data_IF_943869562374
#
_entry.id   IF_943869562374
#
_cell.length_a   1.000
_cell.length_b   1.000
_cell.length_c   1.000
_cell.angle_alpha   90.00
_cell.angle_beta   90.00
_cell.angle_gamma   90.00
#
_symmetry.space_group_name_H-M   'P 1'
#
loop_
_entity.id
_entity.type
_entity.pdbx_description
1 polymer ?
#
# COMPACT_ATOMS: atom_id res chain seq x y z
N UNK A 1 24.23 39.17 -42.15
CA UNK A 1 24.58 37.62 -41.83
C UNK A 1 24.49 37.30 -40.57
N UNK A 2 24.02 38.35 -39.20
CA UNK A 2 22.96 38.68 -38.28
C UNK A 2 22.23 37.73 -38.17
N UNK A 3 20.89 38.06 -39.08
CA UNK A 3 19.95 37.37 -39.03
C UNK A 3 19.61 36.20 -39.24
N UNK A 4 20.35 35.80 -39.78
CA UNK A 4 19.86 33.99 -40.52
C UNK A 4 20.60 33.26 -39.34
N UNK A 5 21.27 33.32 -38.05
CA UNK A 5 21.79 32.45 -37.04
C UNK A 5 20.90 32.65 -35.78
N UNK A 6 20.05 34.10 -35.87
CA UNK A 6 18.86 33.88 -34.54
C UNK A 6 17.82 32.88 -35.21
N UNK A 7 17.51 32.75 -36.31
CA UNK A 7 16.56 31.62 -36.77
C UNK A 7 16.72 30.56 -36.97
N UNK A 8 17.91 29.99 -36.36
CA UNK A 8 18.57 28.54 -36.60
C UNK A 8 17.94 28.29 -34.91
N UNK A 9 18.44 29.35 -34.20
CA UNK A 9 18.60 28.95 -32.68
C UNK A 9 17.39 28.87 -31.61
N UNK A 10 15.99 29.75 -32.89
CA UNK A 10 15.06 29.45 -32.31
C UNK A 10 14.00 28.14 -32.80
N UNK A 11 14.60 28.19 -33.63
CA UNK A 11 13.66 26.39 -34.14
C UNK A 11 13.97 25.01 -33.29
N UNK A 12 15.29 25.13 -32.75
CA UNK A 12 16.00 23.70 -32.30
C UNK A 12 15.19 23.77 -30.87
N UNK A 13 14.73 25.44 -30.26
CA UNK A 13 14.31 24.95 -29.02
C UNK A 13 12.57 24.01 -28.66
N UNK A 14 11.94 24.45 -30.05
CA UNK A 14 10.50 23.91 -29.98
C UNK A 14 10.21 22.75 -30.17
N UNK A 15 11.58 21.86 -30.51
CA UNK A 15 11.15 20.69 -30.95
C UNK A 15 11.28 19.58 -29.32
N UNK A 16 12.02 20.43 -28.46
CA UNK A 16 12.10 19.64 -26.92
C UNK A 16 10.81 19.38 -25.88
N UNK A 17 10.18 19.49 -26.68
CA UNK A 17 8.48 19.91 -25.80
C UNK A 17 7.22 18.75 -26.07
N UNK A 18 8.02 17.56 -26.13
CA UNK A 18 6.76 16.59 -25.97
C UNK A 18 7.46 15.28 -25.91
N UNK A 19 7.74 15.26 -24.47
CA UNK A 19 8.10 13.80 -23.93
C UNK A 19 6.38 13.44 -24.20
N UNK A 20 5.93 12.49 -24.90
CA UNK A 20 4.92 11.54 -24.66
C UNK A 20 4.89 10.68 -23.91
N UNK A 21 4.23 11.36 -22.35
CA UNK A 21 4.15 9.68 -21.13
C UNK A 21 3.38 8.53 -22.02
N UNK A 22 4.17 7.80 -22.41
CA UNK A 22 3.88 6.71 -22.48
C UNK A 22 3.67 5.69 -21.65
N UNK A 23 2.55 5.71 -21.07
CA UNK A 23 1.89 5.16 -20.09
C UNK A 23 2.49 3.56 -20.93
N UNK A 24 3.38 2.89 -20.35
CA UNK A 24 3.48 1.86 -20.95
C UNK A 24 2.10 0.94 -20.18
N UNK A 25 1.66 0.37 -21.74
CA UNK A 25 0.59 -0.90 -21.29
C UNK A 25 0.87 -2.22 -21.14
N UNK A 26 1.80 -2.33 -21.09
CA UNK A 26 2.80 -4.02 -20.63
C UNK A 26 2.47 -3.66 -18.79
N UNK A 27 2.58 -2.84 -18.13
CA UNK A 27 1.90 -3.02 -16.93
C UNK A 27 0.50 -3.08 -16.40
N UNK A 28 -0.42 -2.54 -17.04
CA UNK A 28 -1.91 -2.85 -17.35
C UNK A 28 -2.01 -4.80 -17.77
N UNK A 29 -1.41 -4.87 -18.77
CA UNK A 29 -1.54 -6.40 -19.51
C UNK A 29 -1.11 -7.59 -17.99
N UNK A 30 0.48 -7.41 -17.58
CA UNK A 30 0.83 -8.14 -16.52
C UNK A 30 -0.25 -7.97 -15.59
N UNK A 31 -1.22 -7.21 -15.27
CA UNK A 31 -2.05 -7.41 -13.95
C UNK A 31 -3.43 -8.50 -14.74
N UNK A 32 -3.47 -7.81 -15.68
CA UNK A 32 -4.70 -8.45 -16.32
C UNK A 32 -4.21 -10.40 -16.05
N UNK A 33 -2.92 -10.54 -16.48
CA UNK A 33 -2.14 -11.67 -16.72
C UNK A 33 -2.54 -12.56 -15.66
N UNK A 34 -1.95 -11.61 -14.80
CA UNK A 34 -1.88 -12.28 -13.32
C UNK A 34 -3.61 -12.62 -12.40
N UNK A 35 -4.80 -12.15 -13.29
CA UNK A 35 -5.58 -12.10 -12.82
C UNK A 35 -6.69 -13.25 -13.80
N UNK A 36 -5.96 -13.47 -14.79
CA UNK A 36 -6.44 -14.89 -16.30
C UNK A 36 -5.83 -16.06 -16.01
N UNK A 37 -4.49 -15.70 -15.79
CA UNK A 37 -4.16 -17.44 -15.28
C UNK A 37 -4.90 -17.86 -13.93
N UNK A 38 -4.68 -18.84 -14.49
CA UNK A 38 -4.88 -20.01 -13.48
C UNK A 38 -3.77 -20.23 -12.61
N UNK A 39 -3.82 -19.73 -11.09
CA UNK A 39 -2.31 -19.58 -10.36
C UNK A 39 -1.64 -21.38 -10.36
N UNK A 40 -0.76 -21.14 -11.28
CA UNK A 40 -0.03 -23.10 -10.96
C UNK A 40 0.53 -22.80 -9.39
N UNK A 41 0.33 -23.23 -8.68
CA UNK A 41 -0.01 -23.61 -7.36
C UNK A 41 1.20 -23.07 -6.51
N UNK A 42 0.99 -21.51 -6.33
CA UNK A 42 1.63 -20.97 -5.55
C UNK A 42 1.70 -22.05 -4.21
N UNK A 43 2.30 -22.15 -3.33
CA UNK A 43 2.60 -22.55 -1.51
C UNK A 43 1.01 -21.80 -1.24
N UNK A 44 0.73 -22.91 -0.57
CA UNK A 44 -0.87 -22.37 -0.05
C UNK A 44 -0.66 -21.00 1.26
N UNK A 45 -0.12 -20.39 1.07
CA UNK A 45 0.06 -19.29 1.55
C UNK A 45 -1.07 -18.54 1.78
N UNK A 46 -2.02 -18.33 2.58
CA UNK A 46 -3.49 -18.51 2.55
C UNK A 46 -3.43 -17.09 3.73
N UNK A 47 -3.70 -15.81 3.07
CA UNK A 47 -3.79 -14.86 4.39
C UNK A 47 -5.06 -14.51 4.40
N UNK A 48 -5.47 -14.37 5.40
CA UNK A 48 -7.04 -13.73 6.12
C UNK A 48 -6.68 -12.65 6.56
N UNK A 49 -7.97 -11.59 6.14
CA UNK A 49 -7.92 -9.64 6.28
C UNK A 49 -9.22 -10.32 7.23
N UNK A 50 -8.93 -9.37 8.50
CA UNK A 50 -10.23 -8.93 9.17
C UNK A 50 -10.52 -7.54 9.11
N UNK A 51 -11.79 -6.93 9.42
CA UNK A 51 -12.07 -5.83 9.09
C UNK A 51 -13.50 -5.40 10.04
N UNK A 52 -13.61 -4.72 11.04
CA UNK A 52 -14.72 -4.76 11.82
C UNK A 52 -16.10 -6.26 11.53
N UNK A 53 -15.81 -7.36 11.73
CA UNK A 53 -16.79 -8.11 11.49
C UNK A 53 -16.44 -8.74 10.22
N UNK A 54 -15.89 -8.08 9.51
CA UNK A 54 -15.83 -8.85 7.95
C UNK A 54 -14.28 -10.02 8.56
N UNK A 55 -14.33 -10.96 7.31
CA UNK A 55 -13.46 -11.57 7.04
C UNK A 55 -13.09 -12.28 5.84
N UNK A 56 -11.68 -12.56 4.75
CA UNK A 56 -11.93 -13.41 4.20
C UNK A 56 -10.31 -13.48 3.42
N UNK A 57 -10.44 -14.81 2.92
CA UNK A 57 -9.50 -15.07 2.21
C UNK A 57 -8.70 -14.00 1.17
N UNK A 58 -7.45 -13.65 1.04
CA UNK A 58 -6.80 -12.97 0.45
C UNK A 58 -5.33 -13.72 0.18
N UNK A 59 -5.09 -13.47 -1.22
CA UNK A 59 -3.73 -13.54 -1.52
C UNK A 59 -2.78 -12.67 -1.95
N UNK A 60 -1.35 -12.59 -1.45
CA UNK A 60 -0.51 -11.81 -1.51
C UNK A 60 -0.11 -11.86 -3.16
N UNK A 61 -0.29 -10.61 -3.52
CA UNK A 61 0.82 -10.32 -4.90
C UNK A 61 1.81 -9.18 -5.10
N UNK A 62 3.06 -9.60 -5.20
CA UNK A 62 4.16 -8.49 -4.99
C UNK A 62 4.35 -7.82 -6.28
N UNK A 63 4.49 -6.17 -5.67
CA UNK A 63 5.06 -5.70 -7.07
C UNK A 63 5.80 -4.67 -6.75
N UNK A 64 6.57 -3.94 -7.03
CA UNK A 64 7.98 -3.48 -7.40
C UNK A 64 7.87 -2.25 -5.78
N UNK A 65 6.80 -1.37 -5.51
CA UNK A 65 6.57 -0.59 -4.52
C UNK A 65 5.81 -1.67 -3.11
N UNK A 66 5.01 -2.59 -3.56
CA UNK A 66 3.78 -3.01 -2.34
C UNK A 66 3.69 -4.56 -2.43
N UNK A 67 3.58 -4.98 -1.24
CA UNK A 67 2.88 -6.44 -1.27
C UNK A 67 1.19 -6.03 -1.34
N UNK A 68 0.63 -6.58 -2.34
CA UNK A 68 -0.74 -6.28 -2.30
C UNK A 68 -1.62 -7.35 -2.03
N UNK A 69 -2.44 -7.56 -1.04
CA UNK A 69 -2.90 -8.47 -0.37
C UNK A 69 -4.66 -8.30 -0.98
N UNK A 70 -4.94 -9.46 -2.30
CA UNK A 70 -5.89 -9.16 -2.95
C UNK A 70 -7.23 -10.65 -2.88
N UNK A 71 -8.39 -10.55 -3.31
CA UNK A 71 -9.30 -11.06 -3.57
C UNK A 71 -10.33 -10.38 -4.50
N UNK A 72 -11.61 -11.19 -5.18
CA UNK A 72 -12.35 -10.59 -6.07
C UNK A 72 -13.07 -8.96 -5.69
N UNK A 73 -13.05 -9.04 -4.57
CA UNK A 73 -13.57 -7.70 -4.28
C UNK A 73 -12.89 -6.75 -3.16
N UNK A 74 -11.42 -7.03 -2.64
CA UNK A 74 -11.04 -6.33 -1.57
C UNK A 74 -9.48 -6.70 -2.45
N UNK A 75 -8.49 -5.12 -1.64
CA UNK A 75 -7.29 -5.00 -2.09
C UNK A 75 -6.52 -4.38 -1.11
N UNK A 76 -5.70 -4.59 -0.53
CA UNK A 76 -4.72 -3.94 0.47
C UNK A 76 -3.48 -3.91 -0.15
N UNK A 77 -3.16 -2.46 0.30
CA UNK A 77 -1.43 -2.42 -0.31
C UNK A 77 -0.59 -2.21 0.92
N UNK A 78 0.58 -2.73 0.81
CA UNK A 78 1.11 -2.80 1.99
C UNK A 78 2.66 -2.34 1.70
N UNK A 79 3.05 -1.24 2.22
CA UNK A 79 4.48 -1.18 1.68
C UNK A 79 6.03 -1.35 2.41
N UNK A 80 5.72 -2.66 3.18
CA UNK A 80 6.45 -3.40 3.97
C UNK A 80 6.79 -2.85 6.02
N UNK A 81 5.74 -1.92 5.66
CA UNK A 81 5.81 -0.91 7.67
C UNK A 81 4.47 -0.53 7.71
N UNK A 82 3.73 -0.59 6.46
CA UNK A 82 2.62 0.62 5.99
C UNK A 82 1.84 0.39 5.13
N UNK A 83 0.29 0.05 6.05
CA UNK A 83 -1.00 0.00 4.82
C UNK A 83 -0.90 1.11 4.55
N UNK A 84 -0.96 1.10 2.94
CA UNK A 84 -1.01 2.60 2.55
C UNK A 84 -2.25 2.70 1.72
N UNK A 85 -2.86 1.58 1.19
CA UNK A 85 -4.07 1.55 0.39
C UNK A 85 -4.67 0.26 0.80
N UNK A 86 -6.80 0.69 1.09
CA UNK A 86 -7.68 0.05 1.19
C UNK A 86 -8.41 0.09 0.70
N UNK A 87 -9.16 -0.91 -0.45
CA UNK A 87 -10.26 -0.78 -1.17
C UNK A 87 -11.25 -2.39 -0.79
N UNK A 88 -12.42 -2.24 -0.89
CA UNK A 88 -13.41 -3.49 -0.57
C UNK A 88 -14.08 -2.98 0.74
N UNK A 89 -13.31 -4.51 1.61
CA UNK A 89 -13.68 -4.97 2.63
C UNK A 89 -14.99 -4.53 3.20
N UNK A 90 -16.31 -4.45 2.11
CA UNK A 90 -17.97 -4.12 2.67
C UNK A 90 -17.84 -2.37 3.24
N UNK A 91 -16.97 -1.83 3.03
CA UNK A 91 -16.74 -0.31 3.81
C UNK A 91 -15.94 0.82 3.41
N UNK A 92 -14.82 0.20 2.38
CA UNK A 92 -14.15 1.07 2.01
C UNK A 92 -14.56 1.53 0.17
N UNK A 93 -15.69 2.21 -0.06
CA UNK A 93 -15.95 2.20 -1.27
C UNK A 93 -16.20 3.85 -0.94
N UNK A 94 -15.57 5.21 -1.66
CA UNK A 94 -14.33 4.82 -2.30
C UNK A 94 -13.06 4.50 -1.37
N UNK A 95 -11.79 4.08 -1.78
CA UNK A 95 -10.58 3.70 -1.99
C UNK A 95 -10.46 4.34 -0.84
N UNK A 96 -9.44 4.26 0.51
CA UNK A 96 -8.92 4.91 1.33
C UNK A 96 -7.38 4.57 0.86
N UNK A 97 -6.52 5.65 1.15
CA UNK A 97 -4.67 6.17 0.86
C UNK A 97 -4.44 6.68 2.44
N UNK A 98 -3.67 6.07 2.77
CA UNK A 98 -2.69 6.15 4.19
C UNK A 98 -1.49 6.29 3.56
N UNK A 99 -1.43 7.98 3.95
CA UNK A 99 0.21 8.51 3.45
C UNK A 99 0.62 9.11 4.72
N UNK A 100 2.24 8.36 5.26
CA UNK A 100 2.93 8.47 6.51
C UNK A 100 3.83 9.03 5.96
N UNK A 101 4.15 10.50 6.84
CA UNK A 101 5.17 11.61 6.24
C UNK A 101 5.72 11.75 7.33
N UNK A 102 7.14 11.51 7.96
CA UNK A 102 7.75 11.85 9.02
C UNK A 102 7.11 11.27 10.14
N UNK A 103 6.45 11.76 11.21
CA UNK A 103 5.50 11.57 12.06
C UNK A 103 4.02 11.81 12.16
N UNK A 104 3.92 12.19 10.98
CA UNK A 104 2.37 12.49 10.76
C UNK A 104 1.94 11.07 9.95
N UNK A 105 0.69 10.79 9.97
CA UNK A 105 -0.01 9.58 9.25
C UNK A 105 -1.61 10.25 9.24
N UNK A 106 -1.49 10.18 7.93
CA UNK A 106 -2.23 10.89 6.87
C UNK A 106 -3.81 10.01 6.29
N UNK A 107 -5.11 10.24 6.45
CA UNK A 107 -6.05 9.80 5.74
C UNK A 107 -6.56 10.12 4.77
N UNK A 108 -6.85 9.48 3.48
CA UNK A 108 -7.23 10.34 2.58
C UNK A 108 -8.29 9.92 1.97
N UNK A 109 -9.34 10.20 1.35
CA UNK A 109 -10.38 9.72 0.46
C UNK A 109 -10.58 10.81 -0.48
N UNK A 110 -10.39 10.31 -2.20
CA UNK A 110 -11.40 10.87 -2.98
C UNK A 110 -10.02 12.13 -3.06
N UNK A 111 -8.66 11.76 -2.55
CA UNK A 111 -7.75 12.91 -2.47
C UNK A 111 -8.03 13.82 -1.48
N UNK A 112 -8.46 13.45 -0.93
CA UNK A 112 -9.09 14.96 0.37
C UNK A 112 -8.74 13.99 1.80
N UNK A 113 -7.97 15.10 2.80
CA UNK A 113 -7.18 14.18 3.89
C UNK A 113 -8.42 14.88 5.05
N UNK A 114 -8.98 13.41 5.17
CA UNK A 114 -10.09 13.41 5.98
C UNK A 114 -9.54 13.36 8.06
N UNK A 115 -7.97 13.01 7.76
CA UNK A 115 -8.20 13.18 8.98
C UNK A 115 -6.21 13.21 9.06
N UNK A 116 -6.22 13.42 10.43
CA UNK A 116 -3.98 13.27 10.49
C UNK A 116 -4.43 12.89 11.94
N UNK A 117 -3.14 11.90 12.14
CA UNK A 117 -2.69 11.95 13.13
C UNK A 117 -1.19 11.55 13.65
N UNK A 118 -0.59 11.59 14.72
CA UNK A 118 0.53 12.01 15.14
C UNK A 118 1.00 10.17 15.59
N UNK A 119 2.28 9.85 14.90
CA UNK A 119 2.93 8.45 14.90
C UNK A 119 4.70 8.61 15.50
N UNK A 120 4.86 7.37 16.39
CA UNK A 120 6.38 7.43 16.82
C UNK A 120 6.98 6.59 15.81
N UNK A 121 8.71 6.69 15.91
CA UNK A 121 9.16 5.45 15.24
C UNK A 121 8.79 4.20 15.55
N UNK A 122 8.50 3.04 14.56
CA UNK A 122 8.55 1.53 14.79
C UNK A 122 9.78 1.09 15.97
N UNK A 123 9.37 0.72 17.09
CA UNK A 123 9.85 0.25 18.01
C UNK A 123 10.21 -1.43 17.53
N UNK A 124 11.06 -2.37 18.07
CA UNK A 124 10.98 -3.46 17.99
C UNK A 124 11.54 -4.32 18.90
N UNK A 125 10.90 -5.55 19.37
CA UNK A 125 10.87 -6.30 20.38
C UNK A 125 10.33 -7.72 19.89
N UNK A 126 11.84 -8.43 20.73
CA UNK A 126 12.28 -10.24 20.30
C UNK A 126 10.96 -10.50 21.29
N UNK A 127 10.81 -11.60 20.66
CA UNK A 127 9.73 -12.41 21.13
C UNK A 127 10.36 -13.86 20.82
N UNK A 128 9.69 -15.05 21.95
CA UNK A 128 10.14 -16.30 21.96
C UNK A 128 9.99 -16.68 20.07
N UNK A 129 8.94 -16.50 19.54
CA UNK A 129 8.49 -16.68 18.65
C UNK A 129 9.21 -16.15 16.84
N UNK A 130 9.77 -14.85 17.46
CA UNK A 130 10.12 -14.38 16.52
C UNK A 130 10.60 -12.67 16.75
N UNK A 131 9.90 -11.56 15.63
CA UNK A 131 9.80 -10.23 16.23
C UNK A 131 8.42 -9.69 16.12
N UNK A 132 8.59 -8.75 16.84
CA UNK A 132 7.60 -7.64 17.45
C UNK A 132 7.84 -6.25 16.57
N UNK A 133 7.28 -5.33 15.85
CA UNK A 133 7.80 -4.38 15.44
C UNK A 133 5.81 -3.39 16.24
N UNK A 134 6.32 -2.44 16.47
CA UNK A 134 4.84 -1.48 17.57
C UNK A 134 5.35 -0.17 17.18
N UNK A 135 4.35 0.56 17.00
CA UNK A 135 3.97 2.29 16.75
C UNK A 135 3.07 2.51 16.99
N UNK A 136 3.37 3.25 17.98
CA UNK A 136 2.91 4.08 18.90
C UNK A 136 1.73 5.54 18.01
N UNK A 137 0.60 5.64 18.33
CA UNK A 137 0.28 6.53 17.05
C UNK A 137 -1.01 7.09 18.42
N UNK A 138 -1.57 8.60 17.62
CA UNK A 138 -2.77 9.36 18.27
C UNK A 138 -2.92 9.92 17.59
N UNK A 139 -4.30 9.33 17.50
CA UNK A 139 -5.51 10.43 16.93
C UNK A 139 -6.30 11.07 18.05
N UNK A 140 -7.41 11.27 17.83
CA UNK A 140 -8.91 11.23 19.02
C UNK A 140 -8.42 10.65 19.84
N UNK A 141 -7.85 9.47 20.17
CA UNK A 141 -7.28 8.15 21.28
C UNK A 141 -5.99 7.96 20.60
N UNK A 142 -5.12 7.19 21.63
CA UNK A 142 -4.07 6.14 21.33
C UNK A 142 -4.51 5.07 20.28
N UNK A 143 -3.30 4.62 20.14
CA UNK A 143 -3.41 3.46 19.82
C UNK A 143 -1.95 2.76 18.81
N UNK A 144 -1.79 1.67 18.84
CA UNK A 144 -1.31 0.59 18.29
C UNK A 144 -1.03 -0.14 16.68
N UNK A 145 -0.41 0.47 16.40
CA UNK A 145 -0.34 -0.49 15.04
C UNK A 145 0.76 -1.62 15.08
N UNK A 146 0.98 -2.73 14.70
CA UNK A 146 1.54 -3.71 14.99
C UNK A 146 1.88 -4.48 13.92
N UNK A 147 2.83 -5.16 13.88
CA UNK A 147 3.88 -6.31 12.89
C UNK A 147 4.71 -7.95 13.45
N UNK A 148 3.90 -8.29 13.22
CA UNK A 148 4.54 -10.14 13.93
C UNK A 148 5.19 -10.71 12.37
N UNK A 149 7.14 -10.45 13.00
CA UNK A 149 7.67 -11.47 12.00
C UNK A 149 8.28 -12.47 12.73
N UNK A 150 7.98 -13.36 12.11
CA UNK A 150 7.77 -15.24 12.30
C UNK A 150 9.53 -15.53 12.51
N UNK A 151 9.96 -16.76 13.49
CA UNK A 151 11.53 -17.16 13.28
C UNK A 151 11.99 -17.10 12.28
N UNK A 152 11.44 -17.41 11.27
CA UNK A 152 12.03 -18.00 9.86
C UNK A 152 11.89 -16.43 9.22
N UNK A 153 11.76 -14.81 9.38
CA UNK A 153 11.64 -13.80 8.94
C UNK A 153 10.79 -13.83 8.06
N UNK A 154 9.56 -14.33 7.95
CA UNK A 154 8.42 -13.73 7.27
C UNK A 154 7.46 -13.13 8.21
N UNK A 155 6.81 -11.98 7.27
CA UNK A 155 5.81 -10.95 8.34
C UNK A 155 4.52 -12.36 8.64
N UNK A 156 4.09 -12.43 9.21
CA UNK A 156 2.68 -13.23 9.72
C UNK A 156 1.84 -12.68 10.17
N UNK A 157 1.86 -11.65 10.61
CA UNK A 157 0.56 -11.06 11.23
C UNK A 157 0.77 -9.14 10.85
N UNK A 158 -0.17 -8.35 10.38
CA UNK A 158 0.17 -7.12 10.14
C UNK A 158 -1.18 -6.67 10.99
N UNK A 159 -1.06 -5.56 12.04
CA UNK A 159 -2.66 -5.11 12.78
C UNK A 159 -1.67 -3.71 12.63
N UNK A 160 -3.33 -2.34 12.06
CA UNK A 160 -2.97 -1.61 12.05
C UNK A 160 -4.26 -0.35 11.93
N UNK A 161 -4.50 0.48 11.91
CA UNK A 161 -5.50 1.22 11.73
C UNK A 161 -5.45 2.07 10.86
N UNK A 162 -6.41 2.10 9.80
CA UNK A 162 -6.85 2.07 8.25
C UNK A 162 -7.83 3.16 8.11
N UNK A 163 -8.50 3.95 8.99
CA UNK A 163 -9.74 5.19 8.76
C UNK A 163 -9.70 6.10 10.13
N UNK A 164 -10.16 6.87 9.77
CA UNK A 164 -10.54 8.42 10.65
C UNK A 164 -11.14 8.08 12.11
N UNK A 165 -11.70 6.55 11.87
CA UNK A 165 -12.89 6.12 12.85
C UNK A 165 -11.96 5.16 13.92
N UNK A 166 -10.39 5.05 13.53
CA UNK A 166 -9.64 4.19 14.53
C UNK A 166 -10.25 2.37 14.31
N UNK A 167 -10.98 2.35 13.33
CA UNK A 167 -10.85 1.23 12.91
C UNK A 167 -9.66 0.09 12.50
N UNK A 168 -9.35 -1.01 13.38
CA UNK A 168 -8.16 -1.81 13.13
C UNK A 168 -8.39 -2.95 11.62
N UNK A 169 -7.67 -2.93 10.77
CA UNK A 169 -7.97 -3.83 9.95
C UNK A 169 -5.86 -4.64 10.27
N UNK A 170 -6.91 -6.09 10.24
CA UNK A 170 -5.83 -7.44 10.47
C UNK A 170 -5.85 -8.31 9.21
N UNK A 171 -4.02 -8.59 8.83
CA UNK A 171 -3.58 -9.60 8.22
C UNK A 171 -3.33 -10.42 8.70
N UNK A 172 -3.14 -12.10 8.85
CA UNK A 172 -2.86 -12.90 9.45
C UNK A 172 -2.61 -13.88 7.91
N UNK A 173 -1.15 -14.57 8.32
CA UNK A 173 -0.90 -15.66 7.66
C UNK A 173 -0.99 -16.80 8.08
N UNK A 174 -2.24 -18.01 7.45
CA UNK A 174 -2.63 -19.11 7.84
C UNK A 174 -1.48 -19.88 7.81
N UNK A 175 -1.30 -20.56 8.63
CA UNK A 175 -0.57 -22.26 8.83
C UNK A 175 -1.24 -23.32 8.37
#
# INVERSE_FOLDING_TARGET
MLIMRVITLGLVLLLSGCQYFEVQSGQLSSLITAFTSEPDALPDTRWTVEFGGYSAAVQPVITDDATVFVNNLDAISFDGWSIIKVSGLNSFIPAWEIQDSGNERAFVVDGRVVAKHRCDSWLKYDTETGVRFEQQCTGKQAYTNTILVGSLGQITDIEQVVDSTLMVLRLRLNN
#
